data_IF_119487863411
#
_entry.id   IF_119487863411
#
_cell.length_a   1.000
_cell.length_b   1.000
_cell.length_c   1.000
_cell.angle_alpha   90.00
_cell.angle_beta   90.00
_cell.angle_gamma   90.00
#
_symmetry.space_group_name_H-M   'P 1'
#
loop_
_entity.id
_entity.type
_entity.pdbx_description
1 polymer ?
#
# COMPACT_ATOMS: atom_id res chain seq x y z
N UNK A 1 11.22 -11.81 -3.67
CA UNK A 1 10.58 -10.75 -3.80
C UNK A 1 9.61 -10.79 -5.42
N UNK A 2 8.64 -10.32 -5.11
CA UNK A 2 7.57 -10.32 -6.53
C UNK A 2 7.91 -9.69 -7.62
N UNK A 3 9.41 -9.29 -7.96
CA UNK A 3 10.17 -8.27 -9.32
C UNK A 3 9.74 -9.24 -10.37
N UNK A 4 9.50 -10.38 -10.34
CA UNK A 4 9.35 -11.33 -11.46
C UNK A 4 7.90 -11.72 -11.79
N UNK A 5 6.53 -11.11 -11.44
CA UNK A 5 5.49 -11.44 -11.64
C UNK A 5 4.94 -11.39 -12.81
N UNK A 6 5.94 -10.45 -14.01
CA UNK A 6 5.20 -10.17 -14.92
C UNK A 6 3.87 -9.35 -15.69
N UNK A 7 3.82 -8.56 -13.81
CA UNK A 7 2.59 -7.30 -13.82
C UNK A 7 3.21 -6.15 -14.60
N UNK A 8 3.30 -6.13 -15.81
CA UNK A 8 3.49 -4.80 -16.44
C UNK A 8 2.80 -3.54 -16.06
N UNK A 9 3.03 -2.72 -16.05
CA UNK A 9 2.46 -0.86 -15.79
C UNK A 9 1.63 -0.73 -16.46
N UNK A 10 0.86 -1.58 -17.70
CA UNK A 10 0.53 -1.30 -18.70
C UNK A 10 -1.09 -1.13 -18.37
N UNK A 11 -1.59 -1.73 -17.19
CA UNK A 11 -3.11 -2.07 -16.72
C UNK A 11 -3.18 -0.91 -15.49
N UNK A 12 -2.14 -0.22 -15.44
CA UNK A 12 -2.50 0.94 -14.32
C UNK A 12 -3.41 2.30 -14.78
N UNK A 13 -4.02 2.37 -14.18
CA UNK A 13 -5.20 3.67 -14.24
C UNK A 13 -5.15 4.16 -12.97
N UNK A 14 -5.17 5.60 -12.99
CA UNK A 14 -5.25 6.88 -11.63
C UNK A 14 -6.75 7.26 -12.30
N UNK A 15 -7.92 7.50 -11.51
CA UNK A 15 -9.16 7.91 -11.35
C UNK A 15 -8.57 9.53 -11.78
N UNK A 16 -9.47 10.07 -12.82
CA UNK A 16 -9.25 11.40 -13.11
C UNK A 16 -8.01 11.83 -14.03
N UNK A 17 -7.24 10.72 -14.80
CA UNK A 17 -6.19 10.74 -15.31
C UNK A 17 -7.18 10.63 -16.96
N UNK A 18 -6.25 11.66 -18.05
CA UNK A 18 -7.28 11.85 -19.38
C UNK A 18 -6.29 10.82 -19.96
N UNK A 19 -7.20 9.56 -20.27
CA UNK A 19 -6.17 8.22 -21.23
C UNK A 19 -6.10 8.88 -23.06
N UNK A 20 -5.13 9.84 -22.72
CA UNK A 20 -4.42 9.57 -24.23
C UNK A 20 -4.04 8.26 -25.13
N UNK A 21 -5.27 6.65 -25.00
CA UNK A 21 -4.76 5.79 -25.61
C UNK A 21 -4.39 6.63 -27.58
N UNK A 22 -3.43 6.60 -27.78
CA UNK A 22 -3.03 6.75 -29.26
C UNK A 22 -3.03 5.25 -29.67
N UNK A 23 -4.28 5.08 -30.29
CA UNK A 23 -4.72 3.84 -30.85
C UNK A 23 -4.33 3.98 -32.52
N UNK A 24 -3.01 3.07 -32.66
CA UNK A 24 -1.86 2.51 -34.01
C UNK A 24 -2.68 1.50 -34.10
N UNK A 25 -3.87 1.27 -34.72
CA UNK A 25 -4.23 0.40 -35.58
C UNK A 25 -3.32 0.08 -36.83
N UNK A 26 -2.96 -1.28 -36.46
CA UNK A 26 -1.86 -1.50 -37.50
C UNK A 26 -3.42 -3.33 -37.96
N UNK A 27 -3.78 -3.17 -39.05
CA UNK A 27 -3.96 -4.28 -39.71
C UNK A 27 -3.13 -4.93 -40.29
N UNK A 28 -3.50 -6.67 -39.84
CA UNK A 28 -2.31 -7.23 -40.64
C UNK A 28 -3.33 -8.60 -40.62
N UNK A 29 -4.08 -8.31 -41.68
CA UNK A 29 -4.62 -10.26 -42.68
C UNK A 29 -3.83 -10.80 -43.31
N UNK A 30 -3.18 -12.19 -42.44
CA UNK A 30 -2.90 -13.25 -43.05
C UNK A 30 -3.52 -14.38 -42.31
N UNK A 31 -4.16 -15.37 -43.63
CA UNK A 31 -4.21 -16.64 -43.29
C UNK A 31 -3.05 -17.43 -43.93
N UNK A 32 -3.02 -18.62 -43.02
CA UNK A 32 -2.18 -19.81 -43.36
C UNK A 32 -3.03 -20.63 -42.67
N UNK A 33 -3.28 -21.98 -43.43
CA UNK A 33 -3.65 -23.26 -43.08
C UNK A 33 -2.16 -23.82 -42.86
N UNK A 34 -2.16 -24.30 -41.56
CA UNK A 34 -1.06 -25.59 -41.48
C UNK A 34 -1.95 -26.78 -40.28
N UNK A 35 -2.35 -28.06 -41.12
CA UNK A 35 -2.74 -28.86 -40.28
C UNK A 35 -1.41 -29.98 -40.16
N UNK A 36 -1.13 -30.37 -38.98
CA UNK A 36 -0.32 -31.52 -38.33
C UNK A 36 -0.64 -32.04 -36.91
N UNK A 37 -1.29 -33.23 -37.02
CA UNK A 37 -1.39 -33.94 -35.55
C UNK A 37 0.04 -34.54 -35.17
N UNK A 38 0.11 -34.57 -33.97
CA UNK A 38 0.12 -35.88 -32.90
C UNK A 38 0.86 -35.49 -31.64
N UNK A 39 0.10 -36.58 -31.17
CA UNK A 39 0.42 -37.77 -29.67
C UNK A 39 1.02 -37.12 -28.55
N UNK A 40 -0.06 -37.12 -27.46
CA UNK A 40 -0.23 -37.23 -26.19
C UNK A 40 1.43 -37.94 -25.40
N UNK A 41 2.09 -37.64 -24.39
CA UNK A 41 2.51 -38.10 -23.69
C UNK A 41 3.05 -37.33 -22.73
N UNK A 42 1.95 -38.18 -21.50
CA UNK A 42 2.44 -37.37 -20.10
C UNK A 42 3.75 -38.45 -19.60
N UNK A 43 4.35 -37.24 -18.91
CA UNK A 43 5.30 -37.68 -17.73
C UNK A 43 5.09 -36.50 -16.63
N UNK A 44 4.51 -36.99 -15.35
CA UNK A 44 4.31 -37.05 -14.17
C UNK A 44 5.91 -37.16 -13.61
N UNK A 45 6.60 -35.69 -13.41
CA UNK A 45 7.16 -35.97 -12.01
C UNK A 45 7.38 -34.40 -11.40
N UNK A 46 7.51 -34.29 -10.39
CA UNK A 46 7.58 -33.24 -9.65
C UNK A 46 9.27 -32.04 -9.21
N UNK A 47 8.72 -31.11 -9.35
CA UNK A 47 9.67 -30.31 -8.50
C UNK A 47 9.04 -29.16 -8.48
N UNK A 48 8.57 -28.75 -7.27
CA UNK A 48 8.04 -27.21 -6.97
C UNK A 48 9.15 -26.49 -6.74
N UNK A 49 8.54 -25.59 -7.41
CA UNK A 49 9.44 -24.34 -7.48
C UNK A 49 10.59 -23.53 -7.55
N UNK A 50 10.58 -23.43 -9.07
CA UNK A 50 11.42 -22.49 -9.28
C UNK A 50 10.72 -21.10 -10.84
N UNK A 51 10.14 -20.49 -10.76
CA UNK A 51 9.81 -19.31 -11.41
C UNK A 51 10.94 -18.82 -12.17
N UNK A 52 12.03 -19.74 -12.91
CA UNK A 52 13.14 -18.82 -13.36
C UNK A 52 12.40 -18.23 -14.39
N UNK A 53 12.94 -16.83 -14.66
CA UNK A 53 12.38 -15.65 -16.07
C UNK A 53 13.99 -16.22 -16.82
N UNK A 54 13.09 -17.38 -17.54
CA UNK A 54 13.40 -18.28 -18.55
C UNK A 54 14.84 -17.07 -19.53
N UNK A 55 16.28 -17.20 -19.47
CA UNK A 55 17.77 -16.65 -19.75
C UNK A 55 17.83 -15.26 -19.32
N UNK A 56 17.88 -15.13 -17.97
CA UNK A 56 18.26 -13.60 -17.15
C UNK A 56 19.61 -14.29 -16.49
N UNK A 57 20.82 -13.22 -16.05
CA UNK A 57 21.41 -13.68 -15.23
C UNK A 57 21.32 -13.48 -14.03
N UNK A 58 21.56 -13.91 -13.03
CA UNK A 58 21.18 -14.03 -11.68
C UNK A 58 21.90 -12.42 -11.17
N UNK A 59 23.17 -12.09 -11.47
CA UNK A 59 23.52 -10.73 -11.26
C UNK A 59 22.72 -9.64 -11.99
N UNK A 60 22.25 -9.83 -13.47
CA UNK A 60 21.48 -8.77 -13.74
C UNK A 60 20.07 -9.19 -13.36
N UNK A 61 19.59 -9.50 -12.76
CA UNK A 61 18.17 -9.83 -12.14
C UNK A 61 18.30 -8.62 -11.08
N UNK A 62 19.28 -8.94 -9.91
CA UNK A 62 19.74 -8.36 -8.97
C UNK A 62 19.96 -6.89 -9.26
N UNK A 63 20.59 -6.45 -10.00
CA UNK A 63 20.94 -5.21 -10.67
C UNK A 63 19.69 -4.26 -11.17
N UNK A 64 18.65 -4.80 -11.73
CA UNK A 64 17.12 -4.43 -12.83
C UNK A 64 16.97 -4.21 -11.27
N UNK A 65 16.59 -5.22 -10.34
CA UNK A 65 15.89 -5.16 -9.28
C UNK A 65 16.30 -4.19 -7.83
N UNK A 66 17.41 -3.49 -8.21
CA UNK A 66 18.15 -2.32 -7.46
C UNK A 66 17.97 -0.81 -8.20
N UNK A 67 18.04 -1.01 -9.45
CA UNK A 67 17.07 0.12 -10.42
C UNK A 67 15.92 0.48 -10.56
N UNK A 68 15.51 -0.40 -10.29
CA UNK A 68 13.60 -0.51 -9.94
C UNK A 68 13.34 0.29 -8.81
N UNK A 69 14.36 0.17 -7.73
CA UNK A 69 14.09 0.27 -6.03
C UNK A 69 14.58 1.60 -5.53
N UNK A 70 15.57 1.81 -6.66
CA UNK A 70 16.42 2.85 -6.49
C UNK A 70 15.56 4.27 -7.02
N UNK A 71 15.00 4.07 -7.94
CA UNK A 71 14.04 5.08 -9.06
C UNK A 71 12.83 5.29 -7.88
N UNK A 72 12.31 4.42 -7.52
CA UNK A 72 10.61 4.39 -6.56
C UNK A 72 11.93 5.19 -5.55
N UNK A 73 12.14 5.30 -4.46
CA UNK A 73 12.95 5.68 -3.47
C UNK A 73 13.59 6.84 -4.16
N UNK A 74 13.90 7.07 -5.26
CA UNK A 74 13.65 8.68 -5.73
C UNK A 74 12.66 9.55 -5.94
N UNK A 75 11.50 8.66 -6.13
CA UNK A 75 10.26 9.30 -6.36
C UNK A 75 9.72 9.58 -5.23
N UNK A 76 9.57 9.01 -4.15
CA UNK A 76 9.36 8.52 -2.58
C UNK A 76 10.25 10.00 -1.90
N UNK A 77 10.95 10.13 -2.26
CA UNK A 77 11.32 11.14 -1.36
C UNK A 77 10.90 12.89 -1.87
N UNK A 78 10.83 12.91 -3.02
CA UNK A 78 10.11 13.93 -3.74
C UNK A 78 8.67 13.85 -3.24
N UNK A 79 7.77 13.07 -2.63
CA UNK A 79 6.71 12.89 -2.56
C UNK A 79 6.36 13.49 -0.92
N UNK A 80 8.02 12.68 -0.45
CA UNK A 80 7.39 13.36 0.69
C UNK A 80 8.56 14.31 1.36
N UNK A 81 8.94 15.00 0.82
CA UNK A 81 8.94 16.80 0.38
C UNK A 81 8.48 17.83 0.53
N UNK A 82 7.02 16.75 -0.69
CA UNK A 82 5.99 17.78 -0.77
C UNK A 82 4.91 17.45 0.16
N UNK A 83 4.85 16.33 0.96
CA UNK A 83 3.90 16.18 1.71
C UNK A 83 4.14 17.58 3.25
N UNK A 84 5.64 17.18 3.30
CA UNK A 84 6.60 18.03 4.60
C UNK A 84 5.84 19.75 4.57
N UNK A 85 6.19 20.26 3.14
CA UNK A 85 6.07 21.33 2.64
C UNK A 85 4.74 21.99 2.94
N UNK A 86 3.33 20.95 2.52
CA UNK A 86 2.36 21.32 2.70
C UNK A 86 2.10 20.74 4.10
N UNK A 87 2.72 20.21 5.08
CA UNK A 87 2.00 20.14 6.64
C UNK A 87 1.19 18.77 6.31
N UNK A 88 1.11 18.16 5.37
CA UNK A 88 0.15 16.67 5.08
C UNK A 88 0.85 15.45 5.99
N UNK A 89 -0.08 14.97 6.71
CA UNK A 89 0.65 13.46 7.25
C UNK A 89 0.01 12.38 6.12
N UNK A 90 1.15 11.90 5.70
CA UNK A 90 0.84 11.02 5.14
C UNK A 90 0.89 9.68 5.45
N UNK A 91 -0.15 8.78 5.98
CA UNK A 91 -0.17 7.42 6.10
C UNK A 91 -0.27 6.08 5.03
N UNK A 92 0.55 5.32 5.31
CA UNK A 92 0.43 4.64 4.03
C UNK A 92 -0.14 3.54 4.74
N UNK A 93 -1.13 2.68 4.72
CA UNK A 93 -2.08 1.59 5.15
C UNK A 93 -2.09 0.53 4.74
N UNK A 94 -1.57 -0.67 4.82
CA UNK A 94 -0.82 -2.12 4.80
C UNK A 94 -1.73 -3.27 5.15
N UNK A 95 -2.06 -4.06 4.68
CA UNK A 95 -2.61 -5.39 5.18
C UNK A 95 -2.96 -6.71 4.68
N UNK A 96 -3.34 -7.96 4.76
CA UNK A 96 -4.12 -8.94 3.72
C UNK A 96 -5.25 -7.92 3.39
N UNK A 97 -5.71 -9.06 1.93
CA UNK A 97 -6.95 -8.84 1.88
C UNK A 97 -8.09 -8.99 2.92
N UNK A 98 -9.55 -8.25 2.90
CA UNK A 98 -10.21 -8.02 4.14
C UNK A 98 -10.04 -8.31 5.44
N UNK A 99 -8.49 -7.66 6.09
CA UNK A 99 -8.53 -7.20 7.05
C UNK A 99 -9.21 -6.03 7.98
N UNK A 100 -9.90 -5.49 6.42
CA UNK A 100 -10.88 -4.02 7.36
C UNK A 100 -10.28 -3.00 7.31
N UNK A 101 -9.53 -2.77 6.29
CA UNK A 101 -8.33 -1.40 6.10
C UNK A 101 -9.20 0.01 5.57
N UNK A 102 -10.43 -1.09 4.67
CA UNK A 102 -11.57 0.46 4.23
C UNK A 102 -12.66 0.91 5.21
N UNK A 103 -13.01 0.05 6.24
CA UNK A 103 -13.87 -0.02 7.20
C UNK A 103 -12.92 1.02 8.20
N UNK A 104 -12.20 0.50 8.76
CA UNK A 104 -11.23 1.54 9.58
C UNK A 104 -11.26 3.02 8.48
N UNK A 105 -10.65 3.06 7.81
CA UNK A 105 -10.99 4.23 7.31
C UNK A 105 -12.04 5.26 6.69
N UNK A 106 -13.29 4.73 6.40
CA UNK A 106 -14.30 5.06 6.17
C UNK A 106 -15.30 5.74 7.71
N UNK A 107 -14.71 4.96 8.49
CA UNK A 107 -15.15 5.48 10.37
C UNK A 107 -13.95 6.20 10.23
N UNK A 108 -12.80 6.68 10.39
CA UNK A 108 -11.88 7.29 10.62
C UNK A 108 -12.29 9.02 10.14
N UNK A 109 -12.12 8.72 9.07
CA UNK A 109 -13.07 9.94 8.01
C UNK A 109 -14.05 10.37 8.49
N UNK A 110 -15.26 10.01 8.40
CA UNK A 110 -16.20 10.05 9.63
C UNK A 110 -15.91 10.74 10.62
N UNK A 111 -15.33 10.43 11.59
CA UNK A 111 -15.16 10.85 13.13
C UNK A 111 -14.31 12.08 13.30
N UNK A 112 -13.17 12.50 12.04
CA UNK A 112 -12.23 13.29 12.07
C UNK A 112 -12.32 14.45 10.73
N UNK A 113 -13.08 14.21 10.32
CA UNK A 113 -13.17 14.62 8.71
C UNK A 113 -13.41 16.34 9.37
N UNK A 114 -14.68 16.70 10.66
CA UNK A 114 -14.88 18.00 10.86
C UNK A 114 -13.47 18.25 11.77
N UNK A 115 -12.23 17.89 12.11
CA UNK A 115 -11.43 18.43 13.09
C UNK A 115 -10.43 18.61 12.06
N UNK A 116 -10.07 18.32 10.49
CA UNK A 116 -8.97 18.41 10.00
C UNK A 116 -9.63 17.63 8.67
N UNK A 117 -8.90 18.48 7.72
CA UNK A 117 -8.71 17.69 6.31
C UNK A 117 -8.47 16.58 6.48
N UNK A 118 -9.64 15.40 5.46
CA UNK A 118 -8.82 14.15 5.36
C UNK A 118 -9.09 13.18 3.76
N UNK A 119 -8.00 13.08 3.37
CA UNK A 119 -7.77 12.83 1.79
C UNK A 119 -7.70 11.37 1.85
N UNK A 120 -7.75 10.43 0.73
CA UNK A 120 -7.53 9.21 0.96
C UNK A 120 -6.91 8.61 -0.98
N UNK A 121 -5.95 8.13 -1.52
CA UNK A 121 -5.85 6.94 -1.87
C UNK A 121 -6.20 5.83 -1.88
N UNK A 122 -6.87 5.51 -2.64
CA UNK A 122 -7.47 3.95 -2.84
C UNK A 122 -6.96 3.11 -3.42
N UNK A 123 -5.95 2.03 -2.90
CA UNK A 123 -4.93 1.37 -4.11
C UNK A 123 -5.31 -0.25 -4.31
N UNK A 124 -6.36 -0.75 -5.28
CA UNK A 124 -6.96 -1.91 -5.60
C UNK A 124 -6.44 -2.65 -6.77
N UNK A 125 -6.69 -3.82 -7.07
CA UNK A 125 -6.49 -4.16 -8.87
C UNK A 125 -7.68 -4.08 -9.26
N UNK A 126 -8.63 -3.46 -9.42
CA UNK A 126 -9.90 -3.44 -10.39
C UNK A 126 -10.77 -2.71 -8.75
N UNK A 127 -11.79 -2.15 -9.42
CA UNK A 127 -13.15 -1.32 -9.28
C UNK A 127 -12.68 -0.26 -8.37
N UNK A 128 -13.96 0.66 -8.37
CA UNK A 128 -13.88 1.91 -7.44
C UNK A 128 -14.41 1.67 -5.98
N UNK A 129 -14.78 0.53 -6.28
CA UNK A 129 -15.93 0.46 -4.70
C UNK A 129 -15.61 1.29 -3.22
N UNK A 130 -13.91 0.85 -2.86
CA UNK A 130 -13.51 1.47 -1.61
C UNK A 130 -13.37 3.27 -1.47
N UNK A 131 -12.78 3.44 -3.00
CA UNK A 131 -13.07 4.91 -2.85
C UNK A 131 -14.36 5.58 -3.09
N UNK A 132 -15.37 5.20 -3.75
CA UNK A 132 -16.99 5.55 -3.85
C UNK A 132 -16.91 5.75 -2.14
N UNK A 133 -17.00 4.06 -1.59
CA UNK A 133 -17.28 4.34 -0.11
C UNK A 133 -16.64 5.30 0.72
N UNK A 134 -15.35 5.91 0.42
CA UNK A 134 -14.84 6.91 1.30
C UNK A 134 -15.38 8.03 0.80
N UNK A 135 -15.96 8.42 -0.89
CA UNK A 135 -16.38 9.60 -0.89
C UNK A 135 -17.84 9.79 -0.13
N UNK A 136 -18.94 8.56 0.06
CA UNK A 136 -20.02 8.68 1.04
C UNK A 136 -19.74 9.36 2.13
N UNK A 137 -18.35 9.17 2.74
CA UNK A 137 -18.36 9.93 4.30
C UNK A 137 -17.97 11.32 4.34
N UNK A 138 -17.70 12.04 2.95
CA UNK A 138 -17.29 13.57 2.57
C UNK A 138 -16.18 13.76 2.62
N UNK A 139 -15.38 12.71 2.74
CA UNK A 139 -13.58 12.54 2.23
C UNK A 139 -13.01 12.77 0.76
N UNK A 140 -12.59 13.39 0.33
CA UNK A 140 -11.66 13.31 -1.33
C UNK A 140 -10.98 11.90 -1.37
N UNK A 141 -11.31 11.08 -2.32
CA UNK A 141 -10.77 9.87 -2.38
C UNK A 141 -10.55 9.76 -4.33
N UNK A 142 -9.51 9.04 -3.86
CA UNK A 142 -8.95 8.97 -5.54
C UNK A 142 -8.85 7.16 -5.66
N UNK A 143 -9.00 6.89 -6.41
CA UNK A 143 -8.95 5.41 -6.90
C UNK A 143 -7.51 5.09 -7.72
N UNK A 144 -6.73 4.40 -7.51
CA UNK A 144 -5.44 3.74 -8.13
C UNK A 144 -6.17 2.15 -8.92
N UNK A 145 -6.47 1.98 -9.88
CA UNK A 145 -6.21 0.28 -10.58
C UNK A 145 -5.21 0.05 -10.92
N UNK A 146 -4.50 -1.23 -10.02
CA UNK A 146 -3.11 -1.28 -10.01
C UNK A 146 -3.25 -2.48 -10.99
N UNK A 147 -3.99 -2.96 -11.80
CA UNK A 147 -4.39 -3.90 -12.58
C UNK A 147 -4.24 -5.73 -12.15
N UNK A 148 -2.76 -6.17 -12.48
CA UNK A 148 -2.05 -7.21 -11.59
C UNK A 148 -0.96 -6.93 -10.76
N UNK A 149 -1.12 -5.19 -10.33
CA UNK A 149 0.17 -5.08 -9.71
C UNK A 149 -0.28 -5.23 -8.04
N UNK A 150 0.64 -5.75 -7.51
CA UNK A 150 0.89 -6.31 -6.00
C UNK A 150 0.78 -5.10 -4.84
N UNK A 151 1.01 -4.16 -4.88
CA UNK A 151 1.46 -3.21 -4.18
C UNK A 151 0.90 -1.53 -5.40
N UNK A 152 1.44 -0.15 -4.50
CA UNK A 152 1.55 0.58 -4.85
C UNK A 152 2.80 1.14 -5.09
N UNK A 153 3.33 1.89 -5.54
CA UNK A 153 4.46 2.34 -5.77
C UNK A 153 4.52 4.19 -5.64
N UNK A 154 5.93 4.99 -5.25
CA UNK A 154 6.01 6.33 -5.15
C UNK A 154 5.26 6.77 -6.70
N UNK A 155 5.47 6.31 -8.01
CA UNK A 155 5.15 6.79 -8.91
C UNK A 155 3.57 7.00 -9.31
N UNK A 156 3.19 5.53 -8.69
CA UNK A 156 1.23 5.98 -8.70
C UNK A 156 0.95 6.87 -8.03
N UNK A 157 1.59 6.70 -6.89
CA UNK A 157 0.60 8.10 -5.31
C UNK A 157 1.35 9.51 -6.59
N UNK A 158 2.17 9.73 -6.74
CA UNK A 158 2.97 11.25 -7.38
C UNK A 158 1.83 11.50 -8.30
N UNK A 159 1.03 10.12 -9.30
CA UNK A 159 0.11 10.70 -10.53
C UNK A 159 -1.07 10.63 -9.65
N UNK A 160 -1.43 9.81 -8.40
CA UNK A 160 -3.27 10.47 -7.81
C UNK A 160 -3.08 11.42 -6.89
N UNK A 161 -1.58 12.20 -6.43
CA UNK A 161 -1.99 13.79 -5.77
C UNK A 161 -2.05 14.69 -6.76
N UNK A 162 -1.96 14.55 -8.28
CA UNK A 162 -2.43 15.47 -9.34
C UNK A 162 -3.73 15.83 -9.32
N UNK A 163 -4.27 14.73 -8.89
CA UNK A 163 -5.87 14.23 -9.34
C UNK A 163 -6.50 14.92 -7.67
N UNK A 164 -6.14 14.17 -6.99
CA UNK A 164 -6.64 14.24 -5.64
C UNK A 164 -6.61 15.71 -4.76
N UNK A 165 -5.01 16.59 -4.94
CA UNK A 165 -4.97 17.74 -4.38
C UNK A 165 -5.22 17.86 -3.29
N UNK A 166 -4.19 17.11 -2.27
CA UNK A 166 -4.72 16.68 -0.61
C UNK A 166 -4.54 18.10 0.42
N UNK A 167 -5.75 18.71 1.47
CA UNK A 167 -5.34 20.26 1.65
C UNK A 167 -4.43 20.52 2.51
N UNK A 168 -3.21 21.41 3.06
CA UNK A 168 -2.70 21.55 3.50
C UNK A 168 -2.85 21.37 4.98
N UNK A 169 -1.75 21.02 6.07
CA UNK A 169 -2.42 20.47 7.67
C UNK A 169 -3.34 19.67 7.88
N UNK A 170 -3.71 18.67 6.80
CA UNK A 170 -4.53 17.46 6.49
C UNK A 170 -3.76 16.19 6.82
N UNK A 171 -4.77 14.92 6.67
CA UNK A 171 -3.95 13.89 6.69
C UNK A 171 -4.32 13.60 5.73
N UNK A 172 -3.39 12.45 4.70
CA UNK A 172 -3.69 11.78 3.47
C UNK A 172 -3.63 10.07 3.73
N UNK A 173 -4.46 9.32 3.88
CA UNK A 173 -4.22 8.18 3.74
C UNK A 173 -3.99 7.70 2.59
N UNK A 174 -2.95 6.34 2.51
CA UNK A 174 -3.13 5.63 1.51
C UNK A 174 -3.01 4.15 1.50
N UNK A 175 -4.38 3.69 1.43
CA UNK A 175 -4.99 1.94 1.21
C UNK A 175 -4.05 1.85 0.12
N UNK A 176 -3.19 0.77 0.60
CA UNK A 176 -2.65 -0.37 -0.23
C UNK A 176 -3.13 -1.24 -1.07
N UNK A 177 -2.52 -1.95 -2.01
CA UNK A 177 -3.43 -3.32 -2.14
C UNK A 177 -2.98 -4.35 -1.07
N UNK A 178 -4.20 -5.57 -0.65
CA UNK A 178 -4.24 -6.46 0.18
C UNK A 178 -3.28 -7.28 -0.18
N UNK A 179 -1.83 -7.22 0.86
CA UNK A 179 -1.01 -7.73 0.56
C UNK A 179 0.30 -7.69 1.42
N UNK A 180 0.71 -8.18 2.64
CA UNK A 180 1.98 -8.09 3.31
C UNK A 180 2.87 -8.84 2.81
N UNK A 181 3.18 -8.66 1.39
CA UNK A 181 4.79 -9.01 1.01
C UNK A 181 5.15 -7.80 0.48
N UNK A 182 4.64 -7.77 -0.93
CA UNK A 182 5.09 -6.30 -1.73
C UNK A 182 5.03 -5.19 -1.36
N UNK A 183 4.32 -4.85 -0.68
CA UNK A 183 4.00 -3.37 -0.27
C UNK A 183 5.07 -3.32 0.74
N UNK A 184 6.11 -4.44 1.62
CA UNK A 184 7.08 -4.14 2.34
C UNK A 184 8.16 -3.60 1.99
N UNK A 185 8.56 -3.86 0.56
CA UNK A 185 10.04 -2.80 -0.06
C UNK A 185 9.74 -1.63 -0.90
N UNK A 186 8.76 -1.23 -0.81
CA UNK A 186 8.21 0.07 -1.59
C UNK A 186 8.09 1.15 -0.91
N UNK A 187 8.83 2.17 -0.70
CA UNK A 187 8.67 3.60 0.18
C UNK A 187 7.59 4.49 -0.89
N UNK A 188 6.41 5.38 -0.32
CA UNK A 188 5.78 5.81 -1.29
C UNK A 188 6.11 7.04 -0.75
N UNK A 189 6.74 7.41 0.12
CA UNK A 189 7.13 8.97 0.91
C UNK A 189 6.45 9.34 2.33
N UNK A 190 5.43 8.16 2.58
CA UNK A 190 4.83 8.14 3.73
C UNK A 190 5.43 8.37 5.37
N UNK A 191 4.90 9.37 6.06
CA UNK A 191 5.83 9.50 7.16
C UNK A 191 5.58 7.77 8.06
N UNK A 192 4.54 7.40 7.66
CA UNK A 192 4.18 6.03 8.45
C UNK A 192 3.76 5.23 7.61
N UNK A 193 4.48 3.83 7.61
CA UNK A 193 3.75 2.66 7.45
C UNK A 193 2.73 2.02 8.50
N UNK A 194 1.72 1.70 8.50
CA UNK A 194 0.69 1.51 8.91
C UNK A 194 0.00 -0.09 9.10
N UNK A 195 0.37 -1.33 9.43
CA UNK A 195 0.00 -2.40 9.32
C UNK A 195 -1.09 -3.12 9.53
N UNK A 196 -2.57 -3.01 9.18
CA UNK A 196 -3.36 -3.49 9.74
C UNK A 196 -3.50 -5.16 9.85
N UNK A 197 -3.57 -5.82 11.05
CA UNK A 197 -3.84 -7.29 11.33
C UNK A 197 -5.46 -7.10 11.45
N UNK A 198 -6.03 -8.01 11.33
CA UNK A 198 -7.25 -8.94 11.87
C UNK A 198 -6.81 -10.19 12.69
N UNK A 199 -7.52 -10.27 13.92
CA UNK A 199 -8.11 -11.27 14.65
C UNK A 199 -8.13 -12.82 13.91
N UNK A 200 -9.07 -12.43 12.95
CA UNK A 200 -9.24 -13.24 11.63
C UNK A 200 -8.14 -14.46 11.32
N UNK A 201 -6.82 -13.70 11.46
CA UNK A 201 -6.03 -14.18 10.22
C UNK A 201 -4.73 -14.83 10.89
N UNK A 202 -4.72 -15.21 12.54
CA UNK A 202 -4.24 -15.72 13.02
C UNK A 202 -3.19 -14.73 14.00
N UNK A 203 -2.08 -15.44 14.66
CA UNK A 203 -1.51 -14.46 15.75
C UNK A 203 0.20 -14.58 15.39
N UNK A 204 0.01 -15.46 14.35
CA UNK A 204 1.39 -16.16 14.20
C UNK A 204 1.89 -15.10 12.66
N UNK A 205 1.06 -14.25 12.27
CA UNK A 205 1.33 -12.94 10.84
C UNK A 205 2.63 -12.33 11.44
N UNK A 206 2.88 -11.34 12.58
CA UNK A 206 4.27 -10.98 12.40
C UNK A 206 5.65 -11.44 12.08
N UNK A 207 5.76 -13.01 12.26
CA UNK A 207 6.48 -13.62 12.41
C UNK A 207 6.95 -14.81 10.87
N UNK A 208 5.53 -14.98 10.26
CA UNK A 208 5.26 -15.02 8.99
C UNK A 208 5.67 -13.96 7.95
N UNK A 209 5.56 -13.08 8.16
CA UNK A 209 5.67 -11.86 6.70
C UNK A 209 6.54 -10.41 7.66
N UNK A 210 8.19 -10.92 8.29
CA UNK A 210 8.80 -10.01 9.37
C UNK A 210 9.19 -9.28 8.59
N UNK A 211 9.33 -8.89 7.02
CA UNK A 211 9.28 -7.61 6.16
C UNK A 211 8.58 -6.01 6.32
N UNK A 212 7.32 -6.86 6.74
CA UNK A 212 6.01 -6.18 6.13
C UNK A 212 6.35 -5.26 8.17
N UNK A 213 6.38 -6.16 9.02
CA UNK A 213 6.25 -5.87 10.35
C UNK A 213 7.32 -5.36 10.78
N UNK A 214 8.61 -5.32 10.22
CA UNK A 214 9.54 -4.58 10.25
C UNK A 214 9.97 -3.26 9.54
N UNK A 215 9.41 -3.08 8.27
CA UNK A 215 8.64 -1.88 8.05
C UNK A 215 7.86 -0.66 8.70
N UNK A 216 6.53 -1.08 9.47
CA UNK A 216 5.68 -0.73 9.90
C UNK A 216 6.30 -0.12 11.42
N UNK A 217 5.73 1.29 11.54
CA UNK A 217 5.56 1.87 13.02
C UNK A 217 4.39 1.75 13.63
N UNK A 218 3.60 1.35 13.42
CA UNK A 218 2.17 1.12 13.97
C UNK A 218 1.64 0.00 13.27
N UNK A 219 1.54 -1.31 14.13
CA UNK A 219 0.28 -2.35 14.03
C UNK A 219 -1.12 -2.04 14.86
N UNK A 220 -2.46 -2.38 13.88
CA UNK A 220 -2.84 -1.82 14.64
C UNK A 220 -3.88 -3.22 14.15
N UNK A 221 -3.86 -4.46 15.52
CA UNK A 221 -4.88 -5.45 15.43
C UNK A 221 -6.41 -4.72 15.59
N UNK A 222 -7.06 -5.31 14.14
CA UNK A 222 -8.31 -4.92 14.07
C UNK A 222 -9.49 -5.75 14.12
N UNK A 223 -10.58 -6.44 14.22
CA UNK A 223 -11.75 -6.51 14.49
C UNK A 223 -11.58 -7.28 15.75
N UNK A 224 -11.13 -6.49 16.64
CA UNK A 224 -11.27 -7.47 18.15
C UNK A 224 -11.99 -7.54 19.12
N UNK A 225 -13.00 -7.75 18.18
CA UNK A 225 -15.11 -7.73 18.14
C UNK A 225 -15.24 -9.20 18.14
N UNK A 226 -14.14 -10.30 17.58
CA UNK A 226 -14.34 -11.18 16.91
C UNK A 226 -13.29 -11.90 18.20
N UNK A 227 -12.56 -11.74 18.58
CA UNK A 227 -11.65 -12.42 19.71
C UNK A 227 -12.72 -13.42 20.49
N UNK A 228 -14.08 -13.34 20.94
CA UNK A 228 -14.50 -14.64 21.73
C UNK A 228 -14.76 -15.66 20.64
N UNK A 229 -14.50 -15.49 19.31
CA UNK A 229 -15.25 -16.85 18.46
C UNK A 229 -14.11 -16.91 17.53
N UNK A 230 -12.88 -16.58 17.57
CA UNK A 230 -11.50 -17.35 17.16
C UNK A 230 -10.62 -17.89 18.42
N UNK A 231 -9.94 -18.32 17.67
CA UNK A 231 -8.30 -19.09 18.40
C UNK A 231 -7.05 -17.95 17.96
N UNK A 232 -7.90 -16.80 18.86
CA UNK A 232 -6.41 -16.02 18.72
C UNK A 232 -5.46 -15.49 20.17
N UNK A 233 -4.21 -14.94 19.83
CA UNK A 233 -3.80 -14.85 21.27
C UNK A 233 -3.02 -13.40 21.31
N UNK A 234 -3.97 -12.50 21.73
CA UNK A 234 -3.51 -11.02 21.18
C UNK A 234 -2.29 -10.77 22.03
N UNK A 235 -1.15 -11.41 23.38
CA UNK A 235 -0.06 -11.15 24.06
C UNK A 235 1.15 -11.90 23.16
N UNK A 236 0.61 -12.90 22.57
CA UNK A 236 1.77 -13.76 21.79
C UNK A 236 1.80 -13.37 20.38
N UNK A 237 0.50 -12.57 19.80
CA UNK A 237 0.60 -11.51 18.87
C UNK A 237 1.81 -10.32 18.86
N UNK A 238 1.58 -9.64 19.64
CA UNK A 238 2.30 -8.69 20.44
C UNK A 238 3.94 -9.06 20.73
N UNK A 239 4.08 -9.98 21.23
CA UNK A 239 5.44 -10.84 21.67
C UNK A 239 6.23 -10.71 19.79
N UNK A 240 5.39 -11.50 18.81
CA UNK A 240 5.86 -11.90 17.84
C UNK A 240 6.26 -10.68 17.03
N UNK A 241 5.42 -9.15 17.06
CA UNK A 241 5.29 -8.11 16.12
C UNK A 241 6.73 -7.30 16.91
N UNK A 242 6.80 -7.52 18.12
CA UNK A 242 8.27 -6.85 18.91
C UNK A 242 9.36 -7.64 18.79
N UNK A 243 9.23 -8.57 18.91
CA UNK A 243 10.28 -9.70 18.26
C UNK A 243 11.38 -9.25 16.77
N UNK A 244 10.43 -9.00 15.59
CA UNK A 244 10.46 -8.18 14.61
C UNK A 244 11.05 -7.02 14.38
N UNK A 245 9.89 -6.28 14.86
CA UNK A 245 10.44 -4.99 15.25
C UNK A 245 10.06 -4.48 16.68
N UNK A 246 11.65 -4.20 17.23
CA UNK A 246 11.00 -3.35 19.13
C UNK A 246 10.63 -2.44 19.60
N UNK A 247 10.32 -1.76 18.24
CA UNK A 247 9.50 0.02 18.74
C UNK A 247 8.61 -0.12 17.66
N UNK A 248 7.69 -1.18 17.53
CA UNK A 248 6.56 -1.13 16.64
C UNK A 248 5.30 -0.50 18.06
N UNK A 249 4.61 0.51 17.62
CA UNK A 249 3.33 0.49 18.42
C UNK A 249 2.04 -0.65 18.17
N UNK A 250 1.33 -0.83 19.25
CA UNK A 250 0.52 -1.64 18.61
C UNK A 250 -0.92 -0.99 19.26
N UNK A 251 -2.06 -0.76 18.74
CA UNK A 251 -3.20 -0.67 19.04
C UNK A 251 -4.15 -1.70 18.20
N UNK A 252 -5.27 -2.35 19.82
CA UNK A 252 -6.20 -2.86 19.44
C UNK A 252 -7.63 -2.44 19.32
N UNK A 253 -7.83 -2.50 18.33
CA UNK A 253 -9.54 -1.95 17.71
C UNK A 253 -10.68 -2.95 17.58
N UNK A 254 -11.60 -2.42 17.19
CA UNK A 254 -12.65 -2.61 16.51
C UNK A 254 -13.51 -1.36 15.74
N UNK A 255 -13.34 -1.73 14.32
CA UNK A 255 -13.84 -0.43 13.50
C UNK A 255 -15.48 -0.54 13.12
N UNK A 256 -15.69 -1.87 13.79
CA UNK A 256 -17.05 -2.32 13.74
C UNK A 256 -17.71 -1.13 15.07
N UNK A 257 -17.02 -1.92 16.30
CA UNK A 257 -17.55 -1.29 17.54
C UNK A 257 -17.55 -0.20 17.61
N UNK A 258 -16.46 0.24 17.40
CA UNK A 258 -15.33 1.72 17.70
C UNK A 258 -14.60 1.57 19.10
N UNK A 259 -14.53 0.35 19.30
CA UNK A 259 -13.38 -0.28 20.59
C UNK A 259 -12.21 0.24 19.97
N UNK A 260 -11.60 1.46 21.02
CA UNK A 260 -10.00 1.25 20.50
C UNK A 260 -9.79 2.35 19.81
N UNK A 261 -10.70 2.91 19.16
CA UNK A 261 -10.58 4.28 18.25
C UNK A 261 -9.89 5.03 18.51
N UNK A 262 -10.33 5.88 20.01
CA UNK A 262 -9.98 7.04 20.10
C UNK A 262 -8.47 6.76 20.63
N UNK A 263 -7.93 5.90 21.21
CA UNK A 263 -6.02 5.61 21.10
C UNK A 263 -6.04 5.94 19.47
N UNK A 264 -6.80 5.39 18.42
CA UNK A 264 -5.98 5.09 16.97
C UNK A 264 -6.11 6.96 16.63
N UNK A 265 -7.25 7.54 16.97
CA UNK A 265 -7.15 8.92 16.68
C UNK A 265 -6.07 10.02 17.24
N UNK A 266 -5.92 9.70 18.54
CA UNK A 266 -4.94 10.26 19.60
C UNK A 266 -3.78 9.98 18.94
N UNK A 267 -3.61 8.85 17.87
CA UNK A 267 -1.88 8.83 17.51
C UNK A 267 -1.78 9.40 16.18
N UNK A 268 -3.05 9.83 15.39
CA UNK A 268 -2.97 10.13 13.86
C UNK A 268 -2.65 11.69 14.42
N UNK A 269 -3.51 12.44 15.74
CA UNK A 269 -3.32 13.92 16.17
C UNK A 269 -1.61 13.91 16.13
N UNK A 270 -1.26 12.97 17.13
CA UNK A 270 0.28 13.15 17.66
C UNK A 270 0.87 13.24 16.21
N UNK A 271 0.94 12.05 15.19
CA UNK A 271 1.84 12.38 14.34
C UNK A 271 1.89 13.72 13.44
N UNK A 272 0.39 14.09 13.42
CA UNK A 272 -0.38 15.48 12.49
C UNK A 272 0.29 16.35 13.44
N UNK A 273 1.13 16.31 14.65
CA UNK A 273 1.57 17.41 15.88
C UNK A 273 2.95 17.46 15.51
N UNK A 274 3.67 16.66 15.00
CA UNK A 274 5.14 16.20 14.83
C UNK A 274 5.28 16.79 13.24
N UNK A 275 4.66 16.16 11.95
CA UNK A 275 4.56 16.67 10.68
C UNK A 275 4.34 18.23 10.54
N UNK A 276 3.21 18.58 11.13
CA UNK A 276 3.00 20.56 11.45
C UNK A 276 3.98 21.06 11.75
N UNK A 277 5.28 20.32 12.46
CA UNK A 277 6.46 20.80 13.23
C UNK A 277 7.54 21.23 12.40
N UNK A 278 7.55 20.25 11.32
CA UNK A 278 8.45 20.25 9.95
C UNK A 278 8.34 21.58 9.12
N UNK A 279 7.23 21.22 9.29
CA UNK A 279 6.98 23.14 7.84
C UNK A 279 7.47 24.16 8.58
N UNK A 280 7.40 24.50 9.68
CA UNK A 280 7.88 25.26 10.87
C UNK A 280 9.36 25.45 10.77
N UNK A 281 10.24 24.70 10.39
CA UNK A 281 11.91 24.64 10.83
C UNK A 281 12.13 25.27 8.95
N UNK A 282 12.89 26.57 9.19
CA UNK A 282 13.18 26.83 7.92
C UNK A 282 14.44 25.66 7.07
N UNK A 283 13.68 25.82 5.67
CA UNK A 283 15.17 24.61 5.05
C UNK A 283 15.93 25.72 4.78
N UNK A 284 17.09 26.10 5.82
CA UNK A 284 18.35 26.48 5.62
C UNK A 284 18.71 27.01 4.30
N UNK A 285 18.74 28.24 4.38
CA UNK A 285 19.35 28.71 2.94
C UNK A 285 20.82 28.11 3.14
N UNK A 286 21.54 26.70 2.42
CA UNK A 286 23.01 26.91 1.95
C UNK A 286 23.82 27.88 2.38
N UNK A 287 25.15 28.29 3.03
CA UNK A 287 25.23 29.60 3.17
C UNK A 287 26.68 29.37 1.70
N UNK A 288 26.50 30.44 1.04
CA UNK A 288 27.42 30.66 -0.30
C UNK A 288 28.60 31.68 0.64
N UNK A 289 29.51 31.37 1.25
CA UNK A 289 30.76 31.84 1.73
C UNK A 289 31.71 31.26 1.12
#
# INVERSE_FOLDING_TARGET
MCTTCGCGQADVTVEGEGHHHHHHHHDHDHGHDHDHGHDHHHHHHGALGAAHASGMDGARIVEIERDILAKNDHIAAHNRADFSAAGVLALNLVSSPGSGKTTLLARTAQDLGARFPVSVIEGDQQTSRDADRIRETGARAVQINTGKGCHLDADMVARALRTLEPEPGGVLFIENVGNLVCPAGFDLGEAAKVVILSVTEGDDKPIKYPDMFAAARLMVLNKSDLLPYVPFDVDQCIAYARRVNPQIGVLTVSALTGDGLEAWYGWIEAQRGVQSALVRVPQGKGAAQ
#
